data_IF_576016668951
#
_entry.id   IF_576016668951
#
_cell.length_a   1.000
_cell.length_b   1.000
_cell.length_c   1.000
_cell.angle_alpha   90.00
_cell.angle_beta   90.00
_cell.angle_gamma   90.00
#
_symmetry.space_group_name_H-M   'P 1'
#
loop_
_entity.id
_entity.type
_entity.pdbx_description
1 polymer ?
#
# COMPACT_ATOMS: atom_id res chain seq x y z
N UNK A 1 22.64 6.81 10.45
CA UNK A 1 21.99 5.68 9.04
C UNK A 1 21.42 4.70 9.88
N UNK A 2 19.77 5.39 9.98
CA UNK A 2 18.99 4.40 10.49
C UNK A 2 18.15 4.08 9.16
N UNK A 3 18.05 3.13 8.51
CA UNK A 3 17.25 3.00 7.93
C UNK A 3 17.29 1.09 7.58
N UNK A 4 16.60 0.65 8.46
CA UNK A 4 15.96 -0.82 8.56
C UNK A 4 14.80 -1.08 7.74
N UNK A 5 14.48 -0.13 6.67
CA UNK A 5 13.84 -0.28 5.64
C UNK A 5 13.18 -1.51 4.63
N UNK A 6 12.09 -1.82 4.98
CA UNK A 6 11.60 -3.15 4.62
C UNK A 6 12.01 -2.53 3.25
N UNK A 7 12.86 -3.07 2.32
CA UNK A 7 13.26 -3.10 0.62
C UNK A 7 11.79 -3.49 -0.28
N UNK A 8 11.46 -2.54 -0.96
CA UNK A 8 10.30 -2.62 -1.63
C UNK A 8 10.60 -2.95 -3.13
N UNK A 9 11.53 -2.85 -3.60
CA UNK A 9 12.47 -3.07 -5.15
C UNK A 9 11.50 -4.21 -5.79
N UNK A 10 11.70 -5.30 -5.40
CA UNK A 10 10.76 -6.43 -5.57
C UNK A 10 9.21 -6.34 -5.84
N UNK A 11 8.55 -5.22 -4.69
CA UNK A 11 7.10 -5.40 -4.42
C UNK A 11 6.29 -5.22 -5.86
N UNK A 12 5.08 -5.89 -5.84
CA UNK A 12 4.64 -5.83 -7.30
C UNK A 12 3.02 -5.11 -6.68
N UNK A 13 3.29 -4.31 -6.93
CA UNK A 13 1.91 -2.89 -6.92
C UNK A 13 0.58 -3.65 -7.59
N UNK A 14 -0.42 -3.46 -7.22
CA UNK A 14 -1.83 -3.23 -7.48
C UNK A 14 -2.45 -2.35 -7.30
N UNK A 15 -2.87 -1.71 -8.51
CA UNK A 15 -4.09 -0.14 -8.37
C UNK A 15 -5.10 -0.53 -7.88
N UNK A 16 -6.03 0.20 -7.39
CA UNK A 16 -7.49 0.06 -7.27
C UNK A 16 -8.10 0.44 -8.58
N UNK A 17 -9.30 -0.59 -9.08
CA UNK A 17 -10.03 -0.55 -10.02
C UNK A 17 -11.09 1.29 -9.71
N UNK A 18 -10.90 1.58 -8.57
CA UNK A 18 -11.49 3.16 -8.03
C UNK A 18 -10.52 4.20 -8.69
N UNK A 19 -9.41 3.99 -9.07
CA UNK A 19 -8.57 4.73 -8.79
C UNK A 19 -8.54 5.28 -10.70
N UNK A 20 -8.93 6.58 -10.75
CA UNK A 20 -9.11 7.11 -12.27
C UNK A 20 -8.22 8.15 -12.81
N UNK A 21 -8.06 8.69 -13.27
CA UNK A 21 -6.98 10.26 -14.08
C UNK A 21 -8.05 10.96 -13.63
N UNK A 22 -9.51 11.03 -13.60
CA UNK A 22 -10.02 12.27 -13.22
C UNK A 22 -10.34 12.37 -11.55
N UNK A 23 -9.43 12.20 -10.73
CA UNK A 23 -9.33 12.41 -9.71
C UNK A 23 -9.74 11.72 -8.69
N UNK A 24 -10.49 10.67 -8.67
CA UNK A 24 -10.88 9.67 -8.02
C UNK A 24 -9.48 9.03 -6.81
N UNK A 25 -10.06 8.29 -5.97
CA UNK A 25 -9.11 7.62 -4.98
C UNK A 25 -8.07 6.78 -5.69
N UNK A 26 -6.96 7.30 -5.03
CA UNK A 26 -5.87 7.02 -5.80
C UNK A 26 -4.93 5.99 -4.88
N UNK A 27 -5.02 4.65 -4.99
CA UNK A 27 -4.47 3.76 -4.08
C UNK A 27 -3.93 2.61 -5.09
N UNK A 28 -2.31 2.28 -4.46
CA UNK A 28 -2.06 1.24 -4.44
C UNK A 28 -1.58 0.31 -3.39
N UNK A 29 -1.41 -1.64 -3.78
CA UNK A 29 -0.99 -1.89 -2.71
C UNK A 29 -0.23 -3.26 -3.20
N UNK A 30 1.14 -3.30 -2.42
CA UNK A 30 1.26 -4.54 -2.70
C UNK A 30 1.47 -5.77 -1.82
N UNK A 31 0.61 -6.91 -2.99
CA UNK A 31 0.42 -8.49 -2.44
C UNK A 31 0.82 -9.15 -3.18
N UNK A 32 1.87 -10.53 -2.79
CA UNK A 32 2.40 -10.54 -1.68
C UNK A 32 3.81 -10.07 -1.83
N UNK A 33 4.05 -9.72 -0.15
CA UNK A 33 4.97 -8.98 0.35
C UNK A 33 5.26 -9.71 2.25
N UNK A 34 6.89 -10.17 2.24
CA UNK A 34 6.81 -10.69 2.96
C UNK A 34 6.47 -9.72 4.42
N UNK A 35 5.68 -10.34 5.51
CA UNK A 35 5.61 -9.88 7.08
C UNK A 35 5.14 -8.49 6.87
N UNK A 36 4.84 -7.36 5.70
CA UNK A 36 3.70 -6.28 5.49
C UNK A 36 2.73 -6.17 4.30
N UNK A 37 1.99 -5.56 4.52
CA UNK A 37 0.85 -5.24 3.68
C UNK A 37 1.54 -3.32 3.13
N UNK A 38 2.08 -2.88 1.90
CA UNK A 38 2.69 -2.17 1.46
C UNK A 38 1.47 -1.29 0.57
N UNK A 39 1.09 -0.08 1.13
CA UNK A 39 0.01 1.09 0.61
C UNK A 39 1.00 1.97 -0.19
N UNK A 40 0.53 2.42 -1.19
CA UNK A 40 0.82 3.85 -1.18
C UNK A 40 -0.16 5.20 -1.63
N UNK A 41 0.22 6.18 -2.48
CA UNK A 41 -1.03 6.66 -2.71
C UNK A 41 -0.45 6.74 -4.53
N UNK A 42 -1.22 6.15 -5.67
CA UNK A 42 -1.09 6.03 -7.15
C UNK A 42 -0.22 7.39 -7.68
N UNK A 43 -0.73 8.13 -7.20
CA UNK A 43 -0.44 10.29 -8.29
C UNK A 43 1.23 10.08 -7.69
N UNK A 44 1.48 9.67 -6.25
CA UNK A 44 2.87 9.57 -5.98
C UNK A 44 4.04 8.83 -6.74
N UNK A 45 3.56 7.63 -7.63
CA UNK A 45 4.15 6.76 -7.94
C UNK A 45 5.32 5.88 -6.86
N UNK A 46 6.72 5.84 -7.56
CA UNK A 46 7.65 5.37 -6.35
C UNK A 46 8.36 6.54 -5.30
N UNK A 47 7.86 8.26 -5.88
CA UNK A 47 8.52 9.25 -4.89
C UNK A 47 7.44 9.17 -3.83
N UNK A 48 6.67 8.63 -3.64
CA UNK A 48 5.61 9.14 -2.46
C UNK A 48 5.96 8.07 -1.09
N UNK A 49 5.90 8.50 0.12
CA UNK A 49 5.60 7.82 1.18
C UNK A 49 4.57 6.59 1.03
N UNK A 50 5.65 5.10 1.91
CA UNK A 50 4.63 4.07 1.57
C UNK A 50 4.49 3.77 3.02
N UNK A 51 2.88 3.11 3.61
CA UNK A 51 2.60 3.03 4.57
C UNK A 51 2.88 1.55 4.77
N UNK A 52 3.14 0.86 5.76
CA UNK A 52 3.36 -0.64 5.91
C UNK A 52 2.74 -1.22 7.04
N UNK A 53 1.64 -1.73 6.61
CA UNK A 53 0.74 -2.32 7.66
C UNK A 53 1.31 -3.85 8.12
N UNK A 54 1.78 -4.19 9.37
CA UNK A 54 1.53 -5.37 9.93
C UNK A 54 0.13 -6.16 9.17
N UNK A 55 0.27 -8.12 8.89
CA UNK A 55 -0.91 -8.32 8.46
C UNK A 55 -2.25 -8.55 8.94
N UNK A 56 -1.76 -8.49 10.39
CA UNK A 56 -3.22 -8.64 11.26
C UNK A 56 -3.71 -7.15 11.49
N UNK A 57 -3.27 -6.04 11.66
CA UNK A 57 -3.64 -4.87 11.45
C UNK A 57 -3.99 -4.05 10.27
N UNK A 58 -3.85 -4.87 8.83
CA UNK A 58 -4.22 -5.09 7.92
C UNK A 58 -5.77 -5.51 7.70
N UNK A 59 -5.55 -6.72 8.32
CA UNK A 59 -6.94 -7.38 8.46
C UNK A 59 -8.20 -6.82 9.62
N UNK A 60 -7.68 -6.25 10.50
CA UNK A 60 -8.37 -5.81 11.45
C UNK A 60 -8.91 -4.65 11.05
N UNK A 61 -8.22 -3.81 10.43
CA UNK A 61 -8.40 -2.43 9.42
C UNK A 61 -9.39 -2.25 8.35
N UNK A 62 -9.26 -3.54 7.51
CA UNK A 62 -10.52 -3.99 6.46
C UNK A 62 -11.89 -4.67 6.93
N UNK A 63 -11.83 -4.74 8.41
CA UNK A 63 -12.92 -5.22 8.95
C UNK A 63 -13.76 -4.11 9.76
N UNK A 64 -12.93 -3.29 10.03
CA UNK A 64 -13.49 -2.05 10.41
C UNK A 64 -14.34 -1.23 9.43
N UNK A 65 -14.21 -1.54 8.06
CA UNK A 65 -14.30 -0.77 7.24
C UNK A 65 -15.97 -1.29 6.39
N UNK A 66 -16.05 -2.71 6.96
CA UNK A 66 -17.54 -2.66 6.25
C UNK A 66 -18.33 -2.51 7.78
N UNK A 67 -19.03 -1.72 6.85
CA UNK A 67 -20.20 -0.94 7.31
C UNK A 67 -21.87 -1.53 6.36
#
# INVERSE_FOLDING_TARGET
MTGTGIDLSNAVWRKSSYSNGSGGECVEVATPHPGVVPVRDSKKNQDGPVLLFRPLAWTAFLGSLKG
#
